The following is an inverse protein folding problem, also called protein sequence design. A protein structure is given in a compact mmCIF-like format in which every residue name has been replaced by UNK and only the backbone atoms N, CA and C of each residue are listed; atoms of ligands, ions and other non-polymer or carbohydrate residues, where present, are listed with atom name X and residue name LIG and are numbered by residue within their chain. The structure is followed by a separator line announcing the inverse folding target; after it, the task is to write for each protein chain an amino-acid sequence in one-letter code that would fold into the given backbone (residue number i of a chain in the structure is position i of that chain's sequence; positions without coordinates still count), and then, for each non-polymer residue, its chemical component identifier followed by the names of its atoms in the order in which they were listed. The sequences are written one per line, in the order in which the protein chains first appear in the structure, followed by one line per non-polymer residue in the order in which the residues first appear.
data_IF_216183731865
#
_entry.id   IF_216183731865
#
_cell.length_a   1.000
_cell.length_b   1.000
_cell.length_c   1.000
_cell.angle_alpha   90.00
_cell.angle_beta   90.00
_cell.angle_gamma   90.00
#
_symmetry.space_group_name_H-M   'P 1'
#
loop_
_entity.id
_entity.type
_entity.pdbx_description
1 polymer ?
#
# COMPACT_ATOMS: atom_id res chain seq x y z
N UNK A 1 -22.03 0.14 -15.29
CA UNK A 1 -21.78 1.42 -14.51
C UNK A 1 -23.14 1.46 -13.51
N UNK A 2 -24.07 2.15 -13.46
CA UNK A 2 -24.76 2.13 -12.48
C UNK A 2 -25.79 0.92 -11.73
N UNK A 3 -25.74 -0.42 -12.49
CA UNK A 3 -26.34 -1.03 -12.47
C UNK A 3 -25.67 -1.63 -10.61
N UNK A 4 -23.98 -1.70 -11.13
CA UNK A 4 -23.30 -1.70 -10.06
C UNK A 4 -23.23 -0.51 -8.62
N UNK A 5 -23.12 0.44 -9.16
CA UNK A 5 -23.43 1.51 -8.28
C UNK A 5 -25.16 1.51 -7.20
N UNK A 6 -26.12 1.01 -8.06
CA UNK A 6 -27.45 0.24 -6.77
C UNK A 6 -27.21 -0.88 -6.17
N UNK A 7 -26.38 -1.24 -6.65
CA UNK A 7 -26.05 -2.87 -5.63
C UNK A 7 -24.91 -2.03 -4.71
N UNK A 8 -24.40 -1.20 -4.81
CA UNK A 8 -23.20 -0.26 -3.58
C UNK A 8 -24.31 -0.01 -2.94
N UNK A 9 -25.22 1.48 -3.31
CA UNK A 9 -26.48 1.69 -2.55
C UNK A 9 -27.18 0.75 -1.88
N UNK A 10 -28.09 -0.51 -2.37
CA UNK A 10 -28.42 -1.60 -1.46
C UNK A 10 -27.39 -2.03 -0.01
N UNK A 11 -26.59 -2.32 -0.32
CA UNK A 11 -25.48 -2.38 0.40
C UNK A 11 -25.22 -1.96 1.82
N UNK A 12 -25.00 -0.84 1.20
CA UNK A 12 -24.79 0.63 2.15
C UNK A 12 -25.77 0.54 3.36
N UNK A 13 -27.42 0.40 2.19
CA UNK A 13 -28.51 0.42 3.53
C UNK A 13 -28.29 -0.68 4.26
N UNK A 14 -28.04 -1.56 3.93
CA UNK A 14 -28.03 -3.01 4.51
C UNK A 14 -27.33 -3.14 5.82
N UNK A 15 -26.11 -2.41 5.79
CA UNK A 15 -24.67 -2.15 6.65
C UNK A 15 -25.16 -1.22 7.45
N UNK A 16 -25.79 0.04 6.98
CA UNK A 16 -26.76 1.15 8.04
C UNK A 16 -27.55 0.15 8.67
N UNK A 17 -28.53 -0.76 8.21
CA UNK A 17 -29.34 -1.35 9.70
C UNK A 17 -29.38 -2.05 10.29
N UNK A 18 -27.90 -3.10 9.58
CA UNK A 18 -27.01 -3.65 10.62
C UNK A 18 -26.22 -3.28 11.77
N UNK A 19 -25.88 -2.42 11.46
CA UNK A 19 -24.95 -1.54 12.41
C UNK A 19 -25.95 -1.11 13.97
N UNK A 20 -27.58 -0.76 13.28
CA UNK A 20 -28.25 -0.37 14.57
C UNK A 20 -28.63 -1.96 15.18
N UNK A 21 -27.93 -3.14 15.21
CA UNK A 21 -28.85 -4.34 15.91
C UNK A 21 -28.26 -4.52 17.07
N UNK A 22 -28.58 -4.70 17.85
CA UNK A 22 -28.05 -4.73 19.24
C UNK A 22 -27.04 -5.84 19.18
N UNK A 23 -27.51 -7.34 18.50
CA UNK A 23 -26.72 -8.64 18.32
C UNK A 23 -25.49 -8.57 17.77
N UNK A 24 -24.98 -7.47 16.97
CA UNK A 24 -24.14 -6.75 15.93
C UNK A 24 -22.96 -6.14 17.12
N UNK A 25 -23.59 -4.63 17.83
CA UNK A 25 -23.18 -3.59 18.91
C UNK A 25 -22.01 -4.84 19.50
N UNK A 26 -22.86 -6.26 20.19
CA UNK A 26 -22.20 -6.96 21.10
C UNK A 26 -21.02 -7.67 20.35
N UNK A 27 -20.61 -8.08 19.42
CA UNK A 27 -19.73 -8.84 18.53
C UNK A 27 -18.70 -8.01 17.94
N UNK A 28 -17.82 -7.16 18.83
CA UNK A 28 -16.96 -6.47 18.50
C UNK A 28 -15.97 -6.26 16.72
N UNK A 29 -15.44 -7.48 17.14
CA UNK A 29 -14.78 -7.65 15.22
C UNK A 29 -15.51 -7.22 14.06
N UNK A 30 -17.24 -8.31 14.37
CA UNK A 30 -17.82 -7.89 13.35
C UNK A 30 -18.41 -6.67 13.13
N UNK A 31 -18.41 -5.98 14.43
CA UNK A 31 -19.02 -4.72 14.15
C UNK A 31 -17.86 -3.57 13.77
N UNK A 32 -16.97 -3.75 13.87
CA UNK A 32 -15.52 -2.96 13.31
C UNK A 32 -15.30 -2.99 11.76
N UNK A 33 -15.44 -4.51 11.59
CA UNK A 33 -15.40 -4.35 9.84
C UNK A 33 -17.10 -4.01 9.00
N UNK A 34 -18.26 -4.48 9.87
CA UNK A 34 -19.14 -3.81 9.13
C UNK A 34 -19.03 -2.11 9.42
N UNK A 35 -18.68 -1.29 10.22
CA UNK A 35 -18.51 0.19 10.59
C UNK A 35 -17.24 0.37 9.21
N UNK A 36 -16.31 -0.10 9.32
CA UNK A 36 -14.83 0.25 7.91
C UNK A 36 -15.63 0.35 6.85
N UNK A 37 -16.46 -0.79 6.31
CA UNK A 37 -17.28 -1.13 4.70
C UNK A 37 -18.01 -0.29 4.81
N UNK A 38 -19.14 0.09 5.91
CA UNK A 38 -19.85 1.09 5.43
C UNK A 38 -19.46 2.94 5.39
N UNK A 39 -18.60 2.92 6.57
CA UNK A 39 -17.71 4.42 6.22
C UNK A 39 -16.97 4.39 4.51
N UNK A 40 -16.88 3.06 3.98
CA UNK A 40 -15.65 3.17 2.69
C UNK A 40 -16.82 3.70 1.62
N UNK A 41 -18.20 2.78 1.68
CA UNK A 41 -19.25 2.88 0.55
C UNK A 41 -19.81 4.10 0.99
N UNK A 42 -20.17 4.79 1.91
CA UNK A 42 -20.50 6.02 2.21
C UNK A 42 -20.05 7.29 1.16
N UNK A 43 -18.84 6.95 0.87
CA UNK A 43 -18.31 8.66 -0.08
C UNK A 43 -18.84 7.72 -1.06
N UNK A 44 -18.82 6.95 -1.58
CA UNK A 44 -19.32 6.84 -3.11
C UNK A 44 -20.61 6.75 -3.04
N UNK A 45 -21.32 6.54 -2.35
CA UNK A 45 -23.29 6.76 -2.03
C UNK A 45 -23.42 7.76 -1.78
N UNK A 46 -22.90 8.65 -1.36
CA UNK A 46 -23.26 10.37 -1.61
C UNK A 46 -23.20 10.97 -2.64
N UNK A 47 -21.59 10.74 -3.53
CA UNK A 47 -21.28 10.87 -4.66
C UNK A 47 -22.11 10.72 -5.96
N UNK A 48 -22.96 9.33 -5.45
CA UNK A 48 -23.78 9.01 -6.46
C UNK A 48 -25.51 9.49 -6.37
N UNK A 49 -25.86 10.38 -4.88
CA UNK A 49 -27.08 10.70 -4.57
C UNK A 49 -26.69 11.74 -5.36
N UNK A 50 -25.85 12.79 -5.00
CA UNK A 50 -25.82 13.99 -5.62
C UNK A 50 -25.22 14.01 -6.96
N UNK A 51 -24.76 13.06 -8.18
CA UNK A 51 -24.73 12.12 -9.14
C UNK A 51 -26.45 12.65 -9.94
N UNK A 52 -27.27 11.81 -9.14
CA UNK A 52 -28.53 11.33 -9.99
C UNK A 52 -29.52 12.25 -9.55
N UNK A 53 -29.21 13.64 -8.15
CA UNK A 53 -29.55 14.59 -7.93
C UNK A 53 -29.87 15.65 -9.79
N UNK A 54 -28.33 15.95 -9.90
CA UNK A 54 -27.63 16.80 -10.74
C UNK A 54 -28.71 16.14 -12.10
N UNK A 55 -28.86 15.11 -12.53
CA UNK A 55 -29.28 14.42 -13.61
C UNK A 55 -30.75 14.62 -13.27
N UNK A 56 -31.25 14.81 -12.50
CA UNK A 56 -33.07 15.12 -12.19
C UNK A 56 -33.18 16.91 -12.91
N UNK A 57 -32.03 17.38 -12.15
CA UNK A 57 -31.73 18.90 -12.20
C UNK A 57 -32.04 19.06 -13.95
N UNK A 58 -31.10 18.44 -14.13
CA UNK A 58 -30.98 18.33 -15.84
C UNK A 58 -31.58 18.20 -16.66
N UNK A 59 -32.51 17.08 -16.06
CA UNK A 59 -34.02 16.57 -17.13
C UNK A 59 -34.66 17.67 -16.39
N UNK A 60 -34.97 18.25 -15.41
CA UNK A 60 -35.92 19.76 -15.47
C UNK A 60 -35.82 20.72 -16.26
N UNK A 61 -34.01 21.27 -16.45
CA UNK A 61 -34.11 22.31 -17.44
C UNK A 61 -34.16 22.10 -18.68
N UNK A 62 -34.29 20.96 -19.14
CA UNK A 62 -34.21 20.61 -20.68
C UNK A 62 -35.92 20.75 -20.76
N UNK A 63 -36.98 19.94 -19.79
CA UNK A 63 -37.94 20.22 -19.75
C UNK A 63 -38.63 21.82 -20.31
N UNK A 64 -38.25 22.71 -19.06
CA UNK A 64 -37.59 24.23 -19.29
C UNK A 64 -37.55 24.48 -20.90
N UNK A 65 -36.92 24.14 -21.41
CA UNK A 65 -36.00 24.72 -22.66
C UNK A 65 -37.23 24.64 -23.51
N UNK A 66 -37.88 23.49 -23.58
CA UNK A 66 -39.05 22.63 -24.68
C UNK A 66 -40.26 23.51 -24.33
N UNK A 67 -40.65 23.79 -23.07
CA UNK A 67 -41.84 24.13 -22.91
C UNK A 67 -42.06 25.20 -23.07
N UNK A 68 -40.97 25.94 -22.65
CA UNK A 68 -40.89 27.78 -22.47
C UNK A 68 -40.94 28.64 -23.43
N UNK A 69 -42.43 29.68 -23.50
CA UNK A 69 -42.17 30.64 -25.06
C UNK A 69 -41.41 31.85 -24.85
N UNK A 70 -40.95 31.80 -23.18
CA UNK A 70 -40.32 33.48 -23.11
C UNK A 70 -38.50 32.92 -23.25
N UNK A 71 -38.54 33.79 -24.41
CA UNK A 71 -36.77 34.04 -24.47
C UNK A 71 -35.74 34.47 -23.72
N UNK A 72 -35.92 34.70 -22.84
CA UNK A 72 -35.29 35.39 -21.30
C UNK A 72 -35.30 33.87 -20.53
N UNK A 73 -36.31 33.59 -20.51
CA UNK A 73 -36.22 32.10 -19.48
C UNK A 73 -35.81 31.04 -19.99
N UNK A 74 -35.65 30.87 -21.29
CA UNK A 74 -34.92 29.77 -22.27
C UNK A 74 -33.75 30.26 -22.01
N UNK A 75 -33.35 31.64 -21.99
CA UNK A 75 -31.51 31.97 -22.11
C UNK A 75 -30.93 31.48 -20.78
N UNK A 76 -31.46 31.72 -19.73
CA UNK A 76 -31.38 31.52 -18.26
C UNK A 76 -31.29 29.76 -18.31
N UNK A 77 -32.58 28.95 -18.90
CA UNK A 77 -32.43 27.65 -18.72
C UNK A 77 -31.12 27.19 -19.56
N UNK A 78 -30.81 28.12 -20.17
CA UNK A 78 -29.78 27.31 -21.06
C UNK A 78 -28.38 27.57 -20.56
N UNK A 79 -28.19 28.63 -19.59
CA UNK A 79 -26.89 28.91 -18.88
C UNK A 79 -26.88 27.93 -17.78
N UNK A 80 -27.95 27.82 -17.27
CA UNK A 80 -28.06 26.64 -16.05
C UNK A 80 -28.03 25.06 -16.49
N UNK A 81 -28.09 24.91 -17.97
CA UNK A 81 -27.34 23.27 -18.27
C UNK A 81 -26.41 23.66 -18.68
N UNK A 82 -25.77 24.26 -19.42
CA UNK A 82 -24.30 24.50 -18.91
C UNK A 82 -23.59 24.20 -17.79
N UNK A 83 -24.03 24.86 -17.00
CA UNK A 83 -23.32 24.70 -15.63
C UNK A 83 -23.96 23.66 -15.11
N UNK A 84 -24.92 23.22 -14.75
CA UNK A 84 -25.06 21.79 -14.14
C UNK A 84 -23.98 20.62 -15.46
N UNK A 85 -24.25 20.89 -16.62
CA UNK A 85 -23.19 19.45 -16.95
C UNK A 85 -22.07 19.51 -16.93
N UNK A 86 -21.05 20.49 -16.78
CA UNK A 86 -20.17 20.86 -16.25
C UNK A 86 -19.95 20.12 -14.40
N UNK A 87 -20.92 20.55 -14.07
CA UNK A 87 -20.56 19.90 -12.55
C UNK A 87 -20.66 18.41 -12.39
N UNK A 88 -22.19 18.07 -13.41
CA UNK A 88 -21.96 16.43 -13.62
C UNK A 88 -20.62 15.77 -14.33
N UNK A 89 -20.02 16.38 -15.38
CA UNK A 89 -18.63 16.28 -15.72
C UNK A 89 -17.94 15.97 -14.47
N UNK A 90 -17.64 16.63 -13.70
CA UNK A 90 -16.90 16.83 -12.54
C UNK A 90 -16.93 15.37 -11.79
N UNK A 91 -17.86 15.52 -11.03
CA UNK A 91 -19.13 14.73 -10.31
C UNK A 91 -18.79 13.10 -10.93
N UNK A 92 -18.95 12.62 -12.11
CA UNK A 92 -18.94 11.31 -12.26
C UNK A 92 -17.25 11.04 -12.47
N UNK A 93 -16.00 12.10 -12.34
CA UNK A 93 -14.82 11.90 -12.33
C UNK A 93 -14.73 11.43 -11.00
N UNK A 94 -14.79 12.80 -10.10
CA UNK A 94 -15.23 12.46 -8.53
C UNK A 94 -15.29 10.49 -8.33
N UNK A 95 -16.69 10.15 -8.54
CA UNK A 95 -16.85 8.99 -8.58
C UNK A 95 -16.54 8.01 -9.03
N UNK A 96 -15.98 7.92 -10.36
CA UNK A 96 -14.95 7.06 -11.11
C UNK A 96 -13.92 6.64 -10.19
N UNK A 97 -13.20 8.12 -9.21
CA UNK A 97 -11.96 8.01 -8.34
C UNK A 97 -12.49 7.02 -7.21
N UNK A 98 -13.47 7.42 -7.22
CA UNK A 98 -14.01 7.00 -5.42
C UNK A 98 -14.26 5.40 -5.25
N UNK A 99 -14.59 5.05 -6.80
CA UNK A 99 -15.15 3.45 -6.93
C UNK A 99 -13.37 2.53 -7.24
N UNK A 100 -12.72 3.18 -7.31
CA UNK A 100 -11.26 2.59 -7.64
C UNK A 100 -11.23 1.79 -6.07
N UNK A 101 -10.61 0.54 -6.35
CA UNK A 101 -10.77 -0.39 -4.77
C UNK A 101 -9.15 0.36 -4.29
N UNK A 102 -9.48 0.92 -3.04
CA UNK A 102 -8.32 1.43 -2.18
C UNK A 102 -7.48 0.38 -2.08
N UNK A 103 -6.51 0.42 -1.97
CA UNK A 103 -5.31 -0.30 -1.91
C UNK A 103 -5.06 -0.31 0.03
N UNK A 104 -5.09 -1.68 0.30
CA UNK A 104 -5.26 -2.18 1.62
C UNK A 104 -4.36 -1.13 2.56
N UNK A 105 -3.06 -0.89 2.15
CA UNK A 105 -1.77 -0.59 2.47
C UNK A 105 -1.86 0.78 2.54
N UNK A 106 -2.76 1.76 2.11
CA UNK A 106 -2.96 3.24 1.69
C UNK A 106 -3.09 4.05 2.81
N UNK A 107 -3.87 2.92 4.21
CA UNK A 107 -3.54 3.86 5.09
C UNK A 107 -1.88 3.30 6.27
N UNK A 108 -1.20 2.09 5.83
CA UNK A 108 -0.43 1.76 6.87
C UNK A 108 1.13 2.91 6.40
N UNK A 109 1.49 3.13 7.92
CA UNK A 109 3.51 3.18 7.82
C UNK A 109 4.15 3.41 6.70
N UNK A 110 5.30 4.10 6.32
CA UNK A 110 6.39 2.72 5.43
C UNK A 110 7.33 2.67 6.47
N UNK A 111 8.11 1.91 5.69
CA UNK A 111 9.49 2.21 5.79
C UNK A 111 10.08 2.40 4.40
N UNK A 112 10.86 3.62 4.15
CA UNK A 112 11.68 4.28 3.28
C UNK A 112 13.44 3.89 2.78
N UNK A 113 13.84 2.74 2.15
CA UNK A 113 14.80 2.24 2.50
C UNK A 113 15.36 3.43 1.08
N UNK A 114 16.34 4.05 0.97
CA UNK A 114 17.66 4.90 0.28
C UNK A 114 18.71 3.97 -0.27
N UNK A 115 19.14 3.57 -1.11
CA UNK A 115 20.27 2.96 -1.21
C UNK A 115 21.04 3.81 -2.26
N UNK A 116 22.71 3.89 -2.38
CA UNK A 116 23.52 4.28 -3.71
C UNK A 116 23.63 3.34 -4.33
N UNK A 117 23.12 3.74 -5.30
CA UNK A 117 23.09 2.36 -6.69
C UNK A 117 24.72 3.17 -7.43
N UNK A 118 24.26 3.44 -9.38
CA UNK A 118 25.70 3.33 -9.52
C UNK A 118 26.26 4.49 -9.60
N UNK A 119 27.80 4.86 -8.84
CA UNK A 119 28.35 6.43 -9.17
C UNK A 119 28.97 6.75 -7.74
N UNK A 120 29.50 5.59 -6.68
CA UNK A 120 30.34 5.61 -6.11
C UNK A 120 29.97 6.93 -4.80
N UNK A 121 31.15 7.32 -4.65
CA UNK A 121 30.63 8.20 -3.39
C UNK A 121 29.08 9.90 -3.62
N UNK A 122 29.77 9.79 -5.08
CA UNK A 122 28.53 10.58 -5.62
C UNK A 122 26.96 10.29 -5.34
N UNK A 123 26.71 9.01 -5.87
CA UNK A 123 25.43 8.26 -5.34
C UNK A 123 25.03 8.10 -3.44
N UNK A 124 26.08 7.87 -3.10
CA UNK A 124 25.99 8.43 -1.86
C UNK A 124 25.58 9.79 -1.05
N UNK A 125 26.47 10.66 -1.86
CA UNK A 125 25.80 12.30 -1.64
C UNK A 125 24.31 12.52 -1.94
N UNK A 126 23.59 11.86 -3.00
CA UNK A 126 23.03 12.11 -3.60
C UNK A 126 21.74 11.04 -2.72
N UNK A 127 22.12 10.42 -2.22
CA UNK A 127 21.09 9.46 -1.27
C UNK A 127 20.83 10.39 0.10
N UNK A 128 21.97 11.36 0.37
CA UNK A 128 21.80 12.19 1.16
C UNK A 128 20.91 13.24 1.16
N UNK A 129 20.76 13.98 -0.16
CA UNK A 129 19.45 15.07 -0.94
C UNK A 129 18.25 14.20 -0.89
N UNK A 130 18.09 12.81 -1.21
CA UNK A 130 16.94 12.59 -1.45
C UNK A 130 16.26 12.38 -0.02
N UNK A 131 16.76 11.57 1.28
CA UNK A 131 16.80 11.45 2.54
C UNK A 131 16.19 12.60 2.77
N UNK A 132 16.70 14.19 3.30
CA UNK A 132 16.76 15.22 3.24
C UNK A 132 15.34 15.92 2.84
N UNK A 133 15.31 15.31 1.32
CA UNK A 133 13.79 15.93 0.72
C UNK A 133 12.96 15.25 1.06
N UNK A 134 12.97 14.17 1.26
CA UNK A 134 11.47 13.56 2.33
C UNK A 134 11.35 13.63 3.97
N UNK A 135 12.67 13.99 4.39
CA UNK A 135 12.50 14.40 5.77
C UNK A 135 11.96 16.03 5.83
N UNK A 136 12.08 16.57 4.88
CA UNK A 136 11.58 17.90 4.53
C UNK A 136 9.86 17.88 3.91
N UNK A 137 9.43 16.63 3.29
CA UNK A 137 8.43 16.12 2.68
C UNK A 137 7.15 15.98 4.39
N UNK A 138 7.92 15.03 4.93
CA UNK A 138 7.32 14.43 5.80
C UNK A 138 6.75 15.70 7.47
N UNK A 139 7.94 16.13 7.22
CA UNK A 139 7.65 17.55 8.22
C UNK A 139 6.28 18.70 7.73
N UNK A 140 6.47 18.65 6.39
CA UNK A 140 5.53 19.92 6.03
C UNK A 140 4.18 19.12 6.44
N UNK A 141 4.28 17.88 6.41
CA UNK A 141 2.56 16.79 5.84
C UNK A 141 2.40 16.26 7.44
N UNK A 142 3.69 16.55 8.60
CA UNK A 142 3.10 16.93 9.99
C UNK A 142 3.28 14.98 10.06
N UNK A 143 4.19 14.66 9.40
CA UNK A 143 4.12 12.82 9.63
C UNK A 143 5.81 12.83 10.62
N UNK A 144 5.75 11.96 11.50
CA UNK A 144 6.77 11.29 12.20
C UNK A 144 8.20 10.66 11.20
N UNK A 145 9.02 11.08 11.35
CA UNK A 145 10.39 10.00 10.98
C UNK A 145 11.51 9.69 11.97
N UNK A 146 11.26 8.32 11.77
CA UNK A 146 12.18 7.77 12.70
C UNK A 146 13.29 7.13 11.74
N UNK A 147 14.70 7.36 11.87
CA UNK A 147 15.92 6.65 11.55
C UNK A 147 15.98 5.20 11.95
N UNK A 148 15.76 4.06 11.41
CA UNK A 148 16.26 2.61 11.87
C UNK A 148 17.30 2.55 11.72
N UNK A 149 17.98 2.33 10.53
CA UNK A 149 19.55 2.37 10.54
C UNK A 149 20.24 3.12 9.26
N UNK A 150 21.37 3.00 9.25
CA UNK A 150 22.37 3.85 8.53
C UNK A 150 23.53 3.53 8.26
N UNK A 151 23.93 3.65 6.80
CA UNK A 151 25.53 3.27 6.84
C UNK A 151 25.93 4.64 6.40
N UNK A 152 27.23 4.85 6.20
CA UNK A 152 27.75 6.17 5.77
C UNK A 152 28.94 5.95 4.59
N UNK A 153 29.03 6.63 3.84
CA UNK A 153 29.89 6.87 2.78
C UNK A 153 31.35 7.41 3.71
N UNK A 154 32.15 7.40 2.88
CA UNK A 154 33.69 8.19 3.25
C UNK A 154 33.38 9.54 3.30
N UNK A 155 32.80 10.21 2.41
CA UNK A 155 32.67 11.71 2.12
C UNK A 155 31.16 12.22 3.15
N UNK A 156 30.80 11.82 3.48
CA UNK A 156 29.60 12.03 4.52
C UNK A 156 28.50 11.78 3.91
N UNK A 157 28.28 10.55 2.61
CA UNK A 157 26.77 10.68 2.25
C UNK A 157 26.54 9.20 2.53
N UNK A 158 25.31 8.85 2.57
CA UNK A 158 24.93 7.51 3.17
C UNK A 158 24.72 6.17 2.01
N UNK A 159 25.13 5.05 2.11
CA UNK A 159 25.41 3.92 1.15
C UNK A 159 23.77 3.76 1.26
N UNK A 160 23.54 3.46 2.30
CA UNK A 160 22.04 3.20 2.77
C UNK A 160 21.73 3.97 4.05
N UNK A 161 20.23 4.10 3.73
CA UNK A 161 19.51 5.13 4.94
C UNK A 161 18.08 4.21 5.25
N UNK A 162 17.72 3.58 5.99
CA UNK A 162 16.07 2.94 6.52
C UNK A 162 15.82 3.66 7.26
N UNK A 163 14.22 4.48 7.36
CA UNK A 163 14.02 5.35 7.94
C UNK A 163 12.32 4.71 7.95
N UNK A 164 11.46 4.70 9.06
CA UNK A 164 10.06 4.77 9.16
C UNK A 164 9.34 5.94 9.33
N UNK A 165 8.33 6.32 8.39
CA UNK A 165 7.73 7.22 8.20
C UNK A 165 6.23 6.99 8.77
N UNK A 166 5.62 7.67 9.90
CA UNK A 166 4.15 7.46 10.57
C UNK A 166 3.59 8.40 10.22
N UNK A 167 2.32 8.16 9.75
CA UNK A 167 1.81 9.18 9.64
C UNK A 167 0.06 9.02 8.95
N UNK A 168 -0.99 9.56 8.55
CA UNK A 168 -2.33 9.10 7.71
C UNK A 168 -1.70 9.28 6.55
N UNK A 169 -2.22 8.47 5.84
CA UNK A 169 -1.94 8.32 4.27
C UNK A 169 -0.52 8.40 3.95
N UNK A 170 0.54 7.80 4.25
CA UNK A 170 1.97 8.18 3.85
C UNK A 170 2.12 7.30 2.87
N UNK A 171 1.80 5.23 3.23
CA UNK A 171 1.81 4.79 1.72
C UNK A 171 1.21 5.14 0.50
N UNK A 172 -0.20 5.89 0.55
CA UNK A 172 -0.65 6.22 -0.71
C UNK A 172 -0.40 7.01 -1.08
N UNK A 173 0.36 8.52 -0.61
CA UNK A 173 1.21 9.27 -1.27
C UNK A 173 2.44 8.65 -1.94
N UNK A 174 3.15 8.21 -0.79
CA UNK A 174 4.78 7.45 -1.42
C UNK A 174 4.85 6.03 -1.80
N UNK A 175 3.54 5.69 -2.46
CA UNK A 175 3.72 4.58 -3.02
C UNK A 175 4.91 4.88 -4.19
N UNK A 176 4.15 5.67 -4.92
CA UNK A 176 4.81 5.98 -6.35
C UNK A 176 6.22 6.46 -6.47
N UNK A 177 7.14 6.71 -5.32
CA UNK A 177 8.19 7.17 -5.11
C UNK A 177 9.42 6.07 -5.09
N UNK A 178 8.81 4.57 -5.06
CA UNK A 178 9.52 3.35 -5.73
C UNK A 178 10.08 3.31 -6.77
N UNK A 179 11.73 3.40 -6.76
CA UNK A 179 12.35 2.64 -7.92
C UNK A 179 13.61 3.68 -8.19
N UNK A 180 14.01 3.20 -9.50
CA UNK A 180 15.73 4.45 -9.69
C UNK A 180 15.72 5.60 -9.98
N UNK A 181 16.37 6.79 -8.88
CA UNK A 181 16.21 8.18 -9.11
C UNK A 181 17.55 8.27 -9.59
N UNK A 182 17.78 9.19 -11.05
CA UNK A 182 18.89 9.23 -11.36
C UNK A 182 19.18 10.71 -11.19
N UNK A 183 20.45 11.20 -10.59
CA UNK A 183 20.82 12.63 -10.69
C UNK A 183 21.92 13.13 -11.80
N UNK A 184 21.91 13.71 -12.37
CA UNK A 184 23.07 14.77 -13.61
C UNK A 184 23.57 15.99 -12.67
N UNK A 185 24.79 15.76 -12.27
CA UNK A 185 25.68 17.35 -11.63
C UNK A 185 26.69 16.91 -11.17
N UNK A 186 27.69 17.96 -11.40
CA UNK A 186 29.38 17.68 -10.98
C UNK A 186 29.29 17.78 -9.98
N UNK A 187 30.11 16.66 -9.68
CA UNK A 187 30.58 15.88 -8.08
C UNK A 187 31.24 17.24 -7.14
N UNK A 188 31.13 16.70 -6.02
CA UNK A 188 31.75 18.11 -5.24
C UNK A 188 33.64 17.32 -5.21
N UNK A 189 33.52 16.35 -5.63
CA UNK A 189 35.07 15.40 -5.72
C UNK A 189 35.68 15.71 -7.26
N UNK A 190 34.52 16.27 -8.12
CA UNK A 190 35.30 16.14 -9.33
C UNK A 190 36.34 17.78 -9.80
N UNK A 191 37.57 17.42 -9.88
CA UNK A 191 38.25 18.56 -10.21
C UNK A 191 38.36 19.17 -11.24
N UNK A 192 37.58 18.98 -12.38
CA UNK A 192 37.55 19.02 -14.09
C UNK A 192 36.31 18.99 -14.37
N UNK A 193 35.27 19.67 -13.31
CA UNK A 193 34.04 20.12 -13.79
C UNK A 193 32.62 19.31 -14.64
N UNK A 194 33.16 17.88 -14.61
CA UNK A 194 32.70 17.42 -15.68
C UNK A 194 31.02 16.95 -14.98
N UNK A 195 30.24 16.82 -15.81
CA UNK A 195 28.78 16.27 -15.29
C UNK A 195 29.01 14.53 -15.41
N UNK A 196 28.42 14.23 -14.03
CA UNK A 196 28.26 12.82 -13.60
C UNK A 196 26.70 12.34 -13.43
N UNK A 197 26.56 11.18 -14.15
CA UNK A 197 25.52 10.58 -14.06
C UNK A 197 25.62 9.56 -12.62
N UNK A 198 24.45 9.76 -11.76
CA UNK A 198 24.50 8.92 -10.72
C UNK A 198 22.90 8.26 -10.08
N UNK A 199 23.20 7.41 -9.87
CA UNK A 199 21.66 6.57 -9.45
C UNK A 199 21.40 6.40 -7.98
N UNK A 200 20.46 6.41 -7.33
CA UNK A 200 20.39 6.16 -6.23
C UNK A 200 18.96 5.64 -5.98
N UNK A 201 18.53 4.45 -5.60
CA UNK A 201 17.19 3.26 -5.21
C UNK A 201 16.63 3.66 -4.22
N UNK A 202 15.11 4.10 -4.20
CA UNK A 202 14.25 3.72 -3.23
C UNK A 202 13.61 2.91 -3.32
N UNK A 203 13.07 2.42 -2.48
CA UNK A 203 12.08 1.28 -1.93
C UNK A 203 11.26 1.75 -0.52
N UNK A 204 9.92 1.42 -1.37
CA UNK A 204 8.82 1.93 -0.33
C UNK A 204 8.10 0.91 0.26
N UNK A 205 8.03 0.30 1.25
CA UNK A 205 7.56 -0.64 1.97
C UNK A 205 6.27 -0.47 3.23
N UNK A 206 5.12 -0.73 3.01
CA UNK A 206 4.61 -0.79 3.94
C UNK A 206 5.25 -1.34 5.71
N UNK A 207 4.77 -0.95 6.89
CA UNK A 207 4.81 -1.47 7.44
C UNK A 207 4.70 -2.76 8.11
N UNK A 208 5.45 -3.84 8.30
CA UNK A 208 4.63 -5.15 8.20
C UNK A 208 4.25 -5.42 9.70
N UNK A 209 3.03 -5.46 9.84
CA UNK A 209 2.34 -6.51 11.24
C UNK A 209 3.26 -7.42 11.97
N UNK A 210 3.20 -7.08 13.02
CA UNK A 210 3.66 -8.60 13.89
C UNK A 210 2.92 -9.96 13.44
N UNK A 211 3.36 -11.08 13.45
CA UNK A 211 3.34 -12.68 13.24
C UNK A 211 3.19 -12.80 14.37
N UNK A 212 1.43 -13.04 14.34
CA UNK A 212 1.05 -13.71 15.12
C UNK A 212 0.73 -15.40 15.47
N UNK A 213 1.10 -15.90 15.55
CA UNK A 213 0.71 -17.67 15.37
C UNK A 213 -0.28 -18.46 16.18
N UNK A 214 -1.74 -18.23 15.94
CA UNK A 214 -2.36 -19.10 16.45
C UNK A 214 -2.48 -20.68 16.33
N UNK A 215 -2.13 -21.76 17.06
CA UNK A 215 -2.13 -22.81 16.16
C UNK A 215 -3.75 -23.40 16.94
N UNK A 216 -4.53 -23.91 16.09
CA UNK A 216 -5.72 -24.39 16.42
C UNK A 216 -5.44 -25.74 16.99
N UNK A 217 -6.51 -26.76 18.28
CA UNK A 217 -6.29 -27.72 18.41
C UNK A 217 -6.55 -28.55 17.58
N UNK A 218 -7.23 -28.27 16.86
CA UNK A 218 -8.15 -29.39 16.01
C UNK A 218 -6.84 -29.76 14.49
N UNK A 219 -5.82 -28.93 13.94
CA UNK A 219 -4.84 -28.90 13.52
C UNK A 219 -4.03 -29.52 14.14
N UNK A 220 -3.99 -30.30 14.93
CA UNK A 220 -3.19 -30.68 15.73
C UNK A 220 -2.98 -32.15 15.96
N UNK A 221 -2.53 -33.61 15.11
CA UNK A 221 -2.46 -34.61 15.88
C UNK A 221 -1.51 -35.17 16.90
N UNK A 222 -2.07 -35.55 17.64
CA UNK A 222 -0.74 -35.97 18.53
C UNK A 222 -0.59 -37.65 19.04
N UNK A 223 0.67 -37.67 18.80
CA UNK A 223 0.90 -39.29 18.66
C UNK A 223 1.82 -39.76 20.19
N UNK A 224 1.37 -40.68 21.00
CA UNK A 224 2.29 -41.01 22.36
C UNK A 224 2.83 -42.06 21.81
N UNK A 225 4.39 -42.08 22.54
CA UNK A 225 5.06 -43.27 22.06
C UNK A 225 5.82 -43.27 23.15
N UNK A 226 6.57 -44.90 23.60
CA UNK A 226 7.66 -45.16 24.44
C UNK A 226 8.57 -44.04 23.91
N UNK A 227 9.36 -43.84 24.77
CA UNK A 227 10.62 -43.00 24.76
C UNK A 227 12.31 -43.83 24.79
N UNK A 228 12.71 -44.05 23.92
CA UNK A 228 14.04 -44.65 23.13
C UNK A 228 14.95 -43.94 23.95
N UNK A 229 15.74 -44.66 25.06
CA UNK A 229 17.15 -44.09 25.58
C UNK A 229 18.13 -44.66 26.68
N UNK A 230 19.22 -44.76 27.29
CA UNK A 230 19.73 -45.50 28.61
C UNK A 230 18.92 -45.44 29.83
N UNK A 231 18.04 -46.06 29.95
CA UNK A 231 17.08 -45.84 31.33
C UNK A 231 16.57 -47.44 32.01
N UNK A 232 16.55 -47.08 33.23
CA UNK A 232 16.07 -48.30 33.85
C UNK A 232 14.38 -48.63 33.23
N UNK A 233 13.79 -49.41 33.83
CA UNK A 233 12.27 -50.16 33.58
C UNK A 233 11.22 -49.30 33.06
N UNK A 234 11.79 -48.39 33.90
CA UNK A 234 10.57 -46.96 33.96
C UNK A 234 10.50 -46.01 32.14
N UNK A 235 11.49 -46.23 31.91
CA UNK A 235 11.58 -45.56 30.14
C UNK A 235 10.95 -46.09 28.96
N UNK A 236 11.24 -47.61 29.43
CA UNK A 236 10.94 -48.61 28.90
C UNK A 236 9.58 -49.07 28.61
N UNK A 237 9.03 -48.94 29.60
CA UNK A 237 7.78 -49.17 29.72
C UNK A 237 6.85 -48.04 29.84
N UNK A 238 6.90 -46.95 30.14
CA UNK A 238 6.07 -46.14 30.11
C UNK A 238 5.49 -45.12 28.78
N UNK A 239 4.58 -45.22 28.57
CA UNK A 239 4.58 -43.69 27.18
C UNK A 239 4.70 -42.17 27.50
N UNK A 240 5.69 -42.01 27.73
CA UNK A 240 5.97 -40.71 27.57
C UNK A 240 6.61 -39.38 27.20
N UNK A 241 6.56 -40.12 25.19
CA UNK A 241 7.46 -39.83 24.90
C UNK A 241 6.32 -38.70 24.21
N UNK A 242 5.95 -37.40 23.56
CA UNK A 242 5.23 -36.93 22.42
C UNK A 242 5.02 -36.56 21.23
N UNK A 243 4.74 -36.97 20.54
CA UNK A 243 4.98 -36.17 18.84
C UNK A 243 3.95 -35.44 18.38
N UNK A 244 4.18 -34.18 18.31
CA UNK A 244 2.98 -33.48 17.85
C UNK A 244 3.14 -33.02 15.89
N UNK A 245 2.11 -33.50 15.06
CA UNK A 245 2.13 -32.98 14.09
C UNK A 245 1.14 -32.31 13.39
N UNK A 246 1.45 -31.04 13.17
CA UNK A 246 0.50 -29.52 12.73
C UNK A 246 0.33 -30.21 11.01
N UNK A 247 -1.05 -30.28 11.04
CA UNK A 247 -1.54 -30.89 9.62
C UNK A 247 -1.70 -29.94 8.32
N UNK A 248 -2.25 -28.52 8.71
CA UNK A 248 -1.50 -28.05 7.40
C UNK A 248 -0.54 -27.62 7.12
N UNK A 249 0.78 -27.78 7.89
CA UNK A 249 1.63 -27.47 7.32
C UNK A 249 3.25 -29.04 7.04
N UNK A 250 2.31 -29.85 7.79
CA UNK A 250 3.13 -31.05 7.93
C UNK A 250 4.45 -31.69 8.94
N UNK A 251 4.59 -30.07 9.46
CA UNK A 251 5.43 -29.79 10.41
C UNK A 251 5.74 -30.59 12.15
N UNK A 252 6.99 -31.80 11.95
CA UNK A 252 6.57 -32.56 13.28
C UNK A 252 7.36 -32.37 14.04
N UNK A 253 7.48 -32.39 15.55
CA UNK A 253 7.81 -32.01 16.50
C UNK A 253 7.73 -33.21 17.53
N UNK A 254 8.88 -33.69 18.01
CA UNK A 254 8.92 -35.34 19.10
C UNK A 254 9.98 -34.37 20.03
N UNK A 255 9.28 -34.15 21.35
CA UNK A 255 9.77 -34.69 22.70
C UNK A 255 9.96 -35.91 23.50
N UNK A 256 10.90 -36.61 24.05
CA UNK A 256 11.09 -37.37 25.11
C UNK A 256 11.82 -37.16 26.30
N UNK A 257 11.95 -35.90 26.58
CA UNK A 257 12.66 -35.32 27.91
C UNK A 257 12.86 -35.75 28.62
N UNK A 258 11.29 -35.46 29.24
CA UNK A 258 10.77 -35.59 30.89
C UNK A 258 10.07 -36.47 31.14
N UNK A 259 10.04 -37.55 32.36
CA UNK A 259 9.67 -38.71 32.92
C UNK A 259 8.03 -38.50 32.35
N UNK A 260 6.98 -36.88 32.81
CA UNK A 260 5.64 -36.61 32.80
C UNK A 260 5.37 -36.42 30.94
N UNK A 261 4.27 -37.38 30.35
CA UNK A 261 3.86 -37.02 29.23
C UNK A 261 3.42 -35.48 28.97
N UNK A 262 2.59 -34.96 30.23
CA UNK A 262 2.21 -33.63 30.06
C UNK A 262 3.35 -32.49 30.11
N UNK A 263 4.38 -32.97 30.32
CA UNK A 263 5.74 -31.99 30.41
C UNK A 263 6.15 -31.82 28.86
N UNK A 264 5.93 -33.16 28.35
CA UNK A 264 6.49 -33.34 26.82
C UNK A 264 5.63 -32.60 26.15
N UNK A 265 4.03 -32.92 26.05
CA UNK A 265 3.34 -32.33 25.45
C UNK A 265 3.50 -30.35 25.20
N UNK A 266 3.36 -30.07 26.65
CA UNK A 266 3.52 -28.52 26.98
C UNK A 266 5.03 -28.07 26.36
N UNK A 267 5.98 -28.82 26.26
CA UNK A 267 7.70 -28.43 25.73
C UNK A 267 7.57 -28.50 24.32
N UNK A 268 7.18 -29.77 24.07
CA UNK A 268 6.79 -30.28 22.45
C UNK A 268 5.80 -28.83 21.55
N UNK A 269 4.73 -28.27 22.10
CA UNK A 269 3.68 -27.31 21.47
C UNK A 269 4.57 -25.95 21.70
N UNK A 270 5.53 -25.76 22.94
CA UNK A 270 6.41 -24.44 22.60
C UNK A 270 7.53 -24.58 21.40
N UNK A 271 7.65 -25.87 21.40
CA UNK A 271 8.86 -25.76 20.13
C UNK A 271 7.83 -25.87 18.51
N UNK A 272 6.94 -26.00 18.73
CA UNK A 272 6.08 -26.46 17.60
C UNK A 272 5.65 -24.63 17.22
N UNK A 273 5.22 -24.36 17.85
CA UNK A 273 4.60 -22.42 18.09
C UNK A 273 6.18 -21.73 17.52
N UNK A 274 7.29 -21.63 18.33
CA UNK A 274 8.86 -21.53 17.90
C UNK A 274 8.79 -21.83 16.63
N UNK A 275 8.56 -23.01 15.51
CA UNK A 275 9.26 -23.09 14.52
C UNK A 275 8.35 -22.77 13.37
N UNK A 276 6.87 -22.79 14.11
CA UNK A 276 5.90 -21.95 12.98
C UNK A 276 5.61 -20.45 12.65
N UNK A 277 6.51 -19.88 14.09
CA UNK A 277 6.41 -18.73 14.00
C UNK A 277 7.94 -17.94 13.21
N UNK A 278 8.98 -18.94 13.33
CA UNK A 278 10.08 -18.48 12.34
C UNK A 278 9.49 -18.94 10.83
N UNK A 279 9.13 -19.79 10.89
CA UNK A 279 8.53 -20.12 9.14
C UNK A 279 7.99 -18.85 8.58
N UNK A 280 6.79 -19.21 9.56
CA UNK A 280 5.63 -17.65 9.08
C UNK A 280 6.42 -16.33 8.56
N UNK A 281 7.69 -15.77 9.68
CA UNK A 281 8.85 -14.72 9.43
C UNK A 281 9.55 -14.76 8.25
N UNK A 282 10.36 -16.36 7.80
CA UNK A 282 11.08 -16.36 6.62
C UNK A 282 9.61 -16.14 5.82
N UNK A 283 9.03 -16.92 5.52
CA UNK A 283 8.13 -16.50 4.55
C UNK A 283 7.81 -14.95 3.98
N UNK A 284 7.32 -14.32 5.06
CA UNK A 284 6.94 -12.52 5.01
C UNK A 284 8.45 -11.88 4.99
N UNK A 285 9.23 -12.57 5.18
CA UNK A 285 10.61 -11.66 4.67
C UNK A 285 11.25 -12.44 3.18
N UNK A 286 10.87 -13.33 3.00
CA UNK A 286 10.76 -13.39 1.33
C UNK A 286 10.10 -12.59 0.43
N UNK A 287 8.64 -12.89 0.86
CA UNK A 287 7.97 -11.75 0.51
C UNK A 287 7.83 -9.91 0.03
N UNK A 288 8.83 -9.57 1.58
CA UNK A 288 9.07 -8.55 1.45
C UNK A 288 10.32 -8.18 0.79
N UNK A 289 11.20 -9.09 0.69
CA UNK A 289 12.68 -9.33 -0.53
C UNK A 289 12.00 -9.39 -1.55
N UNK A 290 11.42 -9.92 -2.61
CA UNK A 290 10.40 -9.62 -3.71
C UNK A 290 9.62 -8.55 -3.95
N UNK A 291 8.84 -7.76 -3.08
CA UNK A 291 8.34 -6.67 -3.26
C UNK A 291 9.67 -5.64 -3.41
N UNK A 292 10.59 -5.37 -2.51
CA UNK A 292 11.42 -4.82 -2.87
C UNK A 292 12.27 -4.71 -4.04
N UNK A 293 12.94 -6.49 -4.40
CA UNK A 293 13.60 -6.52 -5.86
C UNK A 293 12.96 -5.68 -7.09
N UNK A 294 11.33 -6.26 -7.21
CA UNK A 294 9.98 -5.48 -7.95
C UNK A 294 10.06 -4.33 -8.42
N UNK A 295 10.27 -3.81 -7.06
CA UNK A 295 10.67 -1.83 -6.87
C UNK A 295 11.85 -1.20 -7.23
N UNK A 296 12.88 -1.85 -6.78
CA UNK A 296 14.37 -1.18 -7.15
C UNK A 296 14.54 -1.85 -8.74
N UNK A 297 14.26 -2.72 -8.93
CA UNK A 297 15.17 -3.96 -10.26
C UNK A 297 16.54 -3.79 -10.24
N UNK A 298 17.69 -3.92 -11.09
CA UNK A 298 19.00 -3.91 -10.87
C UNK A 298 19.22 -2.74 -10.71
N UNK A 299 18.48 -1.44 -10.36
CA UNK A 299 19.76 -0.30 -10.02
C UNK A 299 20.22 0.71 -11.00
N UNK A 300 20.08 0.17 -12.31
CA UNK A 300 20.88 0.49 -13.50
C UNK A 300 19.77 2.21 -14.04
N UNK A 301 20.98 2.82 -14.78
CA UNK A 301 20.42 3.84 -15.06
C UNK A 301 19.53 3.97 -16.16
N UNK A 302 19.47 2.79 -17.22
CA UNK A 302 18.09 2.46 -18.01
C UNK A 302 17.01 2.32 -17.28
N UNK A 303 16.81 2.18 -16.06
CA UNK A 303 15.80 1.85 -15.47
C UNK A 303 14.87 3.16 -14.52
N UNK A 304 15.68 3.98 -14.72
CA UNK A 304 14.85 5.50 -14.08
C UNK A 304 13.65 5.75 -14.51
N UNK A 305 13.24 6.18 -13.07
CA UNK A 305 11.73 6.63 -12.88
C UNK A 305 12.26 8.07 -12.80
N UNK A 306 12.74 8.81 -12.22
CA UNK A 306 13.29 10.25 -12.29
C UNK A 306 14.49 10.98 -12.54
N UNK A 307 14.43 11.67 -12.48
CA UNK A 307 15.93 12.58 -13.05
C UNK A 307 16.30 13.82 -12.76
N UNK A 308 17.04 14.32 -12.18
CA UNK A 308 16.78 15.77 -11.76
C UNK A 308 18.41 16.00 -11.99
N UNK A 309 18.15 16.95 -12.67
CA UNK A 309 19.41 18.01 -13.49
C UNK A 309 19.74 19.11 -13.13
N UNK A 310 21.02 18.64 -12.46
CA UNK A 310 21.30 20.13 -11.74
C UNK A 310 21.49 21.50 -12.74
N UNK A 311 22.49 21.20 -13.60
CA UNK A 311 23.02 22.30 -14.41
C UNK A 311 21.37 22.95 -15.16
N UNK A 312 20.49 22.12 -15.16
CA UNK A 312 19.22 23.33 -15.71
C UNK A 312 18.24 22.72 -14.86
N UNK A 313 18.62 23.08 -13.63
CA UNK A 313 17.34 23.20 -13.00
C UNK A 313 15.73 22.35 -12.58
N UNK A 314 16.05 21.16 -13.64
CA UNK A 314 15.04 20.43 -13.86
C UNK A 314 14.78 19.29 -12.88
N UNK A 315 13.24 18.90 -12.80
CA UNK A 315 13.61 17.55 -12.63
C UNK A 315 12.87 16.70 -13.75
N UNK A 316 12.58 15.92 -13.72
CA UNK A 316 11.72 14.85 -14.96
C UNK A 316 11.41 13.24 -14.40
N UNK A 317 9.85 13.35 -14.68
CA UNK A 317 9.79 12.02 -14.12
C UNK A 317 9.08 11.72 -15.25
N UNK A 318 9.94 10.48 -15.88
CA UNK A 318 10.06 9.58 -16.85
C UNK A 318 8.77 8.85 -17.21
N UNK A 319 7.89 8.29 -16.10
CA UNK A 319 6.39 7.51 -16.19
C UNK A 319 5.73 8.05 -17.12
N UNK A 320 5.65 9.70 -16.78
CA UNK A 320 4.15 10.36 -17.07
C UNK A 320 5.00 11.69 -17.93
N UNK A 321 6.14 11.48 -18.16
CA UNK A 321 6.55 12.70 -19.26
C UNK A 321 6.71 13.78 -18.59
N UNK A 322 6.36 14.31 -17.10
CA UNK A 322 6.57 15.39 -16.43
C UNK A 322 7.82 16.43 -16.12
N UNK A 323 7.68 17.39 -16.43
CA UNK A 323 8.91 18.04 -16.76
C UNK A 323 8.57 19.32 -15.58
N UNK A 324 9.42 19.38 -14.71
CA UNK A 324 9.33 20.59 -13.54
C UNK A 324 11.21 21.59 -13.81
N UNK A 325 10.75 23.09 -14.12
CA UNK A 325 12.20 23.55 -13.64
C UNK A 325 12.01 24.26 -12.14
N UNK A 326 11.92 23.45 -11.09
CA UNK A 326 12.13 23.17 -9.68
C UNK A 326 12.70 22.66 -9.11
N UNK A 327 13.83 22.44 -9.46
CA UNK A 327 14.67 21.20 -8.99
C UNK A 327 14.81 21.59 -7.01
N UNK A 328 15.17 23.20 -6.87
CA UNK A 328 15.84 23.74 -5.34
C UNK A 328 14.57 23.08 -4.65
N UNK A 329 13.03 23.72 -4.95
CA UNK A 329 11.74 23.52 -3.96
C UNK A 329 11.26 22.04 -4.05
N UNK A 330 11.79 20.94 -5.06
CA UNK A 330 11.99 20.01 -4.93
C UNK A 330 12.75 19.36 -3.91
N UNK A 331 13.55 19.70 -4.04
CA UNK A 331 14.57 18.89 -3.10
C UNK A 331 14.25 19.60 -1.51
N UNK A 332 13.57 21.07 -1.76
CA UNK A 332 12.94 21.17 -0.15
C UNK A 332 11.76 20.71 0.58
N UNK A 333 11.35 19.59 -0.16
CA UNK A 333 10.23 18.58 -0.24
C UNK A 333 9.10 19.02 -0.50
N UNK A 334 8.85 19.91 -1.81
CA UNK A 334 7.87 20.51 -2.38
C UNK A 334 7.38 19.30 -3.67
N UNK A 335 6.59 17.97 -3.11
CA UNK A 335 6.46 16.68 -4.22
C UNK A 335 5.04 17.12 -4.72
N UNK A 336 4.54 17.69 -4.35
CA UNK A 336 2.94 17.56 -4.40
C UNK A 336 2.74 17.85 -5.54
N UNK A 337 3.28 18.75 -6.75
CA UNK A 337 3.37 18.88 -8.52
C UNK A 337 3.14 17.20 -9.08
N UNK A 338 4.30 17.18 -8.48
CA UNK A 338 4.74 15.29 -9.30
C UNK A 338 3.91 14.28 -8.44
N UNK A 339 3.40 13.99 -7.06
CA UNK A 339 2.81 12.93 -6.61
C UNK A 339 1.17 13.19 -7.32
N UNK A 340 0.69 14.47 -7.10
CA UNK A 340 -0.62 14.61 -7.46
C UNK A 340 -1.04 13.81 -9.14
N UNK A 341 -0.30 14.50 -10.53
CA UNK A 341 -0.16 14.20 -11.49
C UNK A 341 0.02 12.53 -11.23
N UNK A 342 1.02 12.01 -10.78
CA UNK A 342 1.59 10.05 -10.76
C UNK A 342 0.12 9.20 -10.13
N UNK A 343 -0.68 10.29 -8.99
CA UNK A 343 -1.57 9.66 -8.60
C UNK A 343 -2.40 9.39 -9.36
N UNK A 344 -2.88 10.36 -10.47
CA UNK A 344 -3.96 10.46 -10.97
C UNK A 344 -3.68 9.47 -12.53
N UNK A 345 -2.98 9.35 -12.86
CA UNK A 345 -2.40 8.75 -14.05
C UNK A 345 -2.35 6.89 -13.86
N UNK A 346 -1.86 6.59 -12.19
CA UNK A 346 -2.03 5.43 -12.03
C UNK A 346 -3.42 4.86 -11.61
N UNK A 347 -3.97 5.76 -10.59
CA UNK A 347 -5.56 5.71 -11.01
C UNK A 347 -6.24 5.80 -11.89
N UNK A 348 -5.89 6.34 -13.35
CA UNK A 348 -7.01 6.46 -14.71
C UNK A 348 -6.40 4.69 -15.42
N UNK A 349 -5.08 4.48 -14.87
CA UNK A 349 -4.61 3.24 -15.58
C UNK A 349 -5.18 1.98 -14.65
N UNK A 350 -5.55 2.09 -13.42
CA UNK A 350 -6.28 1.26 -12.68
C UNK A 350 -7.54 1.20 -12.97
N UNK A 351 -8.39 2.47 -13.33
CA UNK A 351 -9.51 2.16 -14.11
C UNK A 351 -10.05 1.41 -14.80
N UNK A 352 -8.98 1.62 -16.54
CA UNK A 352 -8.66 1.07 -17.38
C UNK A 352 -8.38 -0.42 -17.73
N UNK A 353 -7.72 -1.19 -16.83
CA UNK A 353 -7.37 -2.28 -16.42
C UNK A 353 -8.15 -3.22 -15.55
N UNK A 354 -10.06 -2.48 -15.25
CA UNK A 354 -10.82 -3.36 -14.35
C UNK A 354 -12.13 -3.16 -15.42
N UNK A 355 -12.07 -1.98 -16.31
CA UNK A 355 -12.72 -2.07 -17.24
C UNK A 355 -12.73 -3.09 -18.56
N UNK A 356 -10.85 -3.73 -18.94
CA UNK A 356 -11.11 -4.35 -20.00
C UNK A 356 -11.42 -5.77 -19.08
N UNK A 357 -10.90 -5.92 -17.93
CA UNK A 357 -11.19 -7.20 -17.48
C UNK A 357 -13.03 -7.75 -17.13
N UNK A 358 -13.65 -6.76 -16.37
CA UNK A 358 -15.13 -7.23 -17.00
C UNK A 358 -15.52 -7.00 -18.11
N UNK A 359 -14.99 -6.51 -19.19
CA UNK A 359 -15.59 -7.16 -20.71
C UNK A 359 -14.70 -8.24 -21.10
N UNK A 360 -13.41 -8.83 -20.53
CA UNK A 360 -13.50 -10.29 -20.75
C UNK A 360 -14.25 -11.49 -20.00
N UNK A 361 -14.81 -10.99 -18.81
CA UNK A 361 -15.74 -11.77 -18.28
C UNK A 361 -16.53 -12.21 -18.97
N UNK A 362 -17.68 -10.62 -19.44
CA UNK A 362 -18.78 -10.75 -20.13
C UNK A 362 -18.74 -11.41 -21.48
N UNK A 363 -17.56 -11.57 -22.07
CA UNK A 363 -17.29 -12.36 -23.16
C UNK A 363 -17.19 -13.88 -23.22
N UNK A 364 -16.72 -14.52 -21.61
CA UNK A 364 -16.78 -15.85 -21.40
C UNK A 364 -18.02 -16.74 -20.79
N UNK A 365 -19.26 -15.77 -20.84
CA UNK A 365 -20.66 -16.13 -20.73
C UNK A 365 -21.32 -16.48 -21.56
N UNK A 366 -21.10 -16.27 -22.70
CA UNK A 366 -22.31 -16.61 -23.68
C UNK A 366 -21.85 -17.79 -24.77
#
# INVERSE_FOLDING_TARGET
MFEKLEEVERRYETLSHLLGRPELIAKQDEFQKAAREYAELGRVVDLYRKLKKLEEEIKGSQHLLTDEEDEEMRRLAKEELHRLTQEKGKKEEELKMALLPKDPHDEKNILLEIRAGTGGEEAGLFASDLFRMYSKLAEKQGWRMEILNRHYTGVGGFKEVIALIEGKGVYSRLKFESGVHRVQRVPVTESQGRIHTSTVTVAILPEAEEVDVQIDPNDLRIDIFRSSGPGGQSVNTTDSAVRITHLPTGMVVSCQDEKSQHKNKAKALKILRARLMDKAQQEKQVEISEKRRNQVGTGERSERIRTYNFPQGRVTDHRIGLTLYRLESILEGELDEIIAPLTTHYQAKALEGELENSKSQSSNIK
#
